data_IF_060821197367
#
_entry.id   IF_060821197367
#
_cell.length_a   1.000
_cell.length_b   1.000
_cell.length_c   1.000
_cell.angle_alpha   90.00
_cell.angle_beta   90.00
_cell.angle_gamma   90.00
#
_symmetry.space_group_name_H-M   'P 1'
#
loop_
_entity.id
_entity.type
_entity.pdbx_description
1 polymer ?
#
# COMPACT_ATOMS: atom_id res chain seq x y z
N UNK A 1 2.20 -13.16 11.76
CA UNK A 1 2.12 -12.78 10.10
C UNK A 1 0.66 -12.62 9.65
N UNK A 2 0.00 -11.74 9.35
CA UNK A 2 -1.48 -11.19 8.95
C UNK A 2 -1.52 -12.09 7.49
N UNK A 3 -1.93 -13.15 7.37
CA UNK A 3 -2.18 -14.18 5.82
C UNK A 3 -2.77 -12.67 4.81
N UNK A 4 -4.10 -11.69 5.06
CA UNK A 4 -4.62 -11.18 4.80
C UNK A 4 -3.83 -9.97 3.59
N UNK A 5 -3.14 -9.14 4.65
CA UNK A 5 -2.61 -8.33 4.38
C UNK A 5 -1.50 -8.42 3.35
N UNK A 6 -1.07 -9.66 3.58
CA UNK A 6 -0.23 -10.26 2.28
C UNK A 6 -0.52 -10.45 0.79
N UNK A 7 -1.73 -11.02 0.84
CA UNK A 7 -2.80 -11.34 0.06
C UNK A 7 -3.43 -10.45 -0.52
N UNK A 8 -4.04 -9.05 -0.30
CA UNK A 8 -4.48 -7.91 -0.60
C UNK A 8 -3.42 -6.93 -1.34
N UNK A 9 -2.14 -6.90 -0.87
CA UNK A 9 -1.06 -6.27 -1.58
C UNK A 9 -0.72 -6.88 -2.62
N UNK A 10 -0.58 -8.21 -2.67
CA UNK A 10 -0.21 -9.09 -4.72
C UNK A 10 -1.51 -8.88 -5.30
N UNK A 11 -2.95 -9.14 -4.61
CA UNK A 11 -3.85 -8.70 -5.06
C UNK A 11 -3.41 -7.36 -6.28
N UNK A 12 -3.69 -6.55 -5.62
CA UNK A 12 -3.84 -5.13 -5.76
C UNK A 12 -1.93 -4.65 -7.00
N UNK A 13 -1.04 -5.61 -6.43
CA UNK A 13 0.17 -5.44 -7.23
C UNK A 13 -0.40 -6.33 -8.67
N UNK A 14 -1.06 -6.92 -8.94
CA UNK A 14 -1.45 -7.99 -10.03
C UNK A 14 -2.74 -7.27 -10.63
N UNK A 15 -3.65 -6.21 -9.83
CA UNK A 15 -4.67 -6.16 -11.09
C UNK A 15 -4.20 -4.85 -11.66
N UNK A 16 -2.91 -4.36 -11.04
CA UNK A 16 -2.06 -3.13 -11.64
C UNK A 16 -1.54 -3.38 -13.04
N UNK A 17 -2.01 -4.40 -13.85
CA UNK A 17 -1.84 -4.85 -15.05
C UNK A 17 -0.19 -4.60 -15.48
N UNK A 18 -0.44 -4.10 -17.10
CA UNK A 18 0.74 -4.10 -17.49
C UNK A 18 1.03 -2.50 -18.00
N UNK A 19 0.45 -1.67 -17.10
CA UNK A 19 -0.19 -0.44 -17.02
C UNK A 19 1.73 -0.08 -16.36
N UNK A 20 2.26 0.97 -17.66
CA UNK A 20 3.44 1.27 -17.58
C UNK A 20 3.69 2.49 -17.69
N UNK A 21 3.11 3.52 -17.26
CA UNK A 21 3.01 5.15 -16.96
C UNK A 21 3.80 5.09 -15.47
N UNK A 22 4.54 5.78 -15.38
CA UNK A 22 5.37 6.26 -14.37
C UNK A 22 5.45 5.83 -12.68
N UNK A 23 4.25 6.20 -12.70
CA UNK A 23 3.29 6.65 -11.35
C UNK A 23 3.07 4.97 -10.94
N UNK A 24 2.26 4.26 -11.80
CA UNK A 24 2.04 2.91 -11.78
C UNK A 24 3.70 2.08 -11.13
N UNK A 25 4.12 1.94 -12.67
CA UNK A 25 5.52 1.50 -12.01
C UNK A 25 6.44 1.62 -10.73
N UNK A 26 6.12 2.80 -10.16
CA UNK A 26 6.57 3.54 -8.79
C UNK A 26 5.77 2.42 -7.71
N UNK A 27 4.11 2.34 -7.85
CA UNK A 27 2.98 2.03 -7.39
C UNK A 27 3.54 0.24 -7.31
N UNK A 28 4.12 -0.08 -7.84
CA UNK A 28 4.24 -1.48 -8.71
C UNK A 28 5.38 -1.77 -7.52
N UNK A 29 6.58 -1.51 -7.59
CA UNK A 29 7.82 -1.22 -7.01
C UNK A 29 7.41 -0.82 -5.35
N UNK A 30 6.77 0.20 -4.85
CA UNK A 30 6.64 -0.10 -3.61
C UNK A 30 5.92 -1.45 -2.82
N UNK A 31 4.68 -2.38 -3.31
CA UNK A 31 3.84 -2.74 -3.25
C UNK A 31 4.65 -4.24 -3.43
N UNK A 32 5.80 -4.71 -4.32
CA UNK A 32 6.82 -5.62 -4.17
C UNK A 32 7.47 -5.51 -2.96
N UNK A 33 8.44 -4.18 -2.46
CA UNK A 33 8.95 -4.19 -1.14
C UNK A 33 7.62 -4.26 0.26
N UNK A 34 6.86 -3.94 0.08
CA UNK A 34 5.46 -4.47 1.41
C UNK A 34 5.54 -6.10 1.12
N UNK A 35 5.62 -6.45 0.06
CA UNK A 35 5.04 -7.82 0.19
C UNK A 35 6.29 -8.28 0.55
N UNK A 36 7.79 -8.11 0.24
CA UNK A 36 8.23 -8.53 1.03
C UNK A 36 8.52 -8.35 2.53
N UNK A 37 8.54 -7.25 3.26
CA UNK A 37 8.89 -6.96 4.63
C UNK A 37 7.32 -7.76 5.26
N UNK A 38 6.39 -7.92 4.92
CA UNK A 38 5.52 -8.79 5.48
C UNK A 38 5.86 -10.13 5.68
N UNK A 39 6.98 -10.69 4.95
CA UNK A 39 7.24 -11.88 5.47
C UNK A 39 8.52 -12.07 6.40
N UNK A 40 9.02 -11.20 6.90
CA UNK A 40 9.70 -10.69 8.10
C UNK A 40 9.07 -10.66 9.56
N UNK A 41 9.27 -11.01 10.86
CA UNK A 41 8.83 -10.58 12.21
C UNK A 41 8.98 -8.54 12.56
N UNK A 42 7.77 -8.36 11.99
CA UNK A 42 7.66 -6.78 11.98
C UNK A 42 6.21 -6.41 12.32
N UNK A 43 6.37 -5.18 12.77
CA UNK A 43 4.56 -5.01 12.94
C UNK A 43 4.41 -4.47 11.16
N UNK A 44 3.61 -5.66 11.08
CA UNK A 44 2.55 -5.36 9.43
C UNK A 44 1.58 -4.47 9.12
N UNK A 45 0.80 -3.69 10.32
CA UNK A 45 -0.05 -3.33 10.92
C UNK A 45 0.88 -1.78 10.41
N UNK A 46 1.79 -1.35 10.44
CA UNK A 46 2.27 -0.12 10.53
C UNK A 46 2.54 -0.18 9.42
N UNK A 47 3.52 -1.32 8.33
CA UNK A 47 3.89 -1.49 6.75
C UNK A 47 2.45 -1.37 6.27
N UNK A 48 1.55 -1.63 6.31
CA UNK A 48 0.03 -1.35 5.77
C UNK A 48 -0.46 -0.20 6.09
N UNK A 49 -0.36 0.60 6.90
CA UNK A 49 -0.71 1.85 7.21
C UNK A 49 0.12 2.92 6.40
N UNK A 50 1.50 3.09 6.05
CA UNK A 50 2.25 3.75 5.20
C UNK A 50 1.71 3.67 4.06
N UNK A 51 1.28 1.94 3.52
CA UNK A 51 1.27 1.71 2.37
C UNK A 51 -0.27 2.21 1.82
N UNK A 52 -1.18 2.20 2.29
CA UNK A 52 -2.51 3.47 2.12
C UNK A 52 -2.33 4.35 2.20
N UNK A 53 -1.55 5.09 3.19
CA UNK A 53 -1.05 6.72 3.01
C UNK A 53 -0.61 7.17 1.82
N UNK A 54 0.47 6.15 1.23
CA UNK A 54 1.26 6.46 0.05
C UNK A 54 0.33 6.90 -1.03
N UNK A 55 -0.44 5.52 -1.31
CA UNK A 55 -1.50 5.26 -1.99
C UNK A 55 -2.18 6.57 -2.32
N UNK A 56 -2.87 6.76 -1.58
CA UNK A 56 -4.04 8.15 -1.37
C UNK A 56 -3.22 9.44 -1.56
N UNK A 57 -2.13 9.34 -0.88
CA UNK A 57 -1.33 10.82 -1.55
C UNK A 57 -0.27 10.71 -2.87
N UNK A 58 -0.06 9.52 -3.54
CA UNK A 58 -0.28 9.34 -5.16
C UNK A 58 -1.38 9.80 -5.84
N UNK A 59 -2.67 8.78 -5.59
CA UNK A 59 -3.98 9.54 -6.31
C UNK A 59 -3.92 10.96 -5.97
N UNK A 60 -4.02 12.03 -5.35
CA UNK A 60 -4.21 13.27 -4.39
C UNK A 60 -3.54 13.65 -5.80
N UNK A 61 -2.13 13.37 -5.70
CA UNK A 61 -0.71 14.11 -6.39
C UNK A 61 -0.66 13.90 -7.81
N UNK A 62 -0.45 12.66 -8.16
CA UNK A 62 -0.12 12.10 -9.42
C UNK A 62 -1.40 11.48 -10.54
N UNK A 63 -2.22 11.96 -9.72
CA UNK A 63 -3.94 11.22 -10.68
C UNK A 63 -3.73 9.66 -11.07
N UNK A 64 -3.39 8.97 -9.97
CA UNK A 64 -3.47 7.91 -10.57
C UNK A 64 -4.64 7.66 -10.06
N UNK A 65 -5.57 6.79 -11.33
CA UNK A 65 -6.80 6.11 -11.72
C UNK A 65 -6.74 4.84 -11.12
N UNK A 66 -7.93 4.36 -10.01
CA UNK A 66 -8.20 2.81 -9.86
C UNK A 66 -9.55 2.54 -10.09
N UNK A 67 -9.61 0.91 -10.87
CA UNK A 67 -10.67 0.60 -11.14
C UNK A 67 -11.67 0.30 -9.90
N UNK A 68 -12.79 -0.17 -10.42
CA UNK A 68 -13.65 -0.16 -8.94
C UNK A 68 -13.06 -1.64 -7.83
N UNK A 69 -12.39 -2.56 -8.50
CA UNK A 69 -12.03 -3.58 -8.07
C UNK A 69 -11.10 -3.32 -7.34
N UNK A 70 -9.84 -2.49 -7.92
CA UNK A 70 -8.61 -1.71 -7.27
C UNK A 70 -8.91 -0.94 -6.00
N UNK A 71 -10.27 0.03 -5.97
CA UNK A 71 -10.98 0.74 -5.12
C UNK A 71 -11.18 -0.28 -4.26
N UNK A 72 -11.78 -1.63 -4.05
CA UNK A 72 -12.67 -2.14 -3.17
C UNK A 72 -10.87 -2.86 -2.45
N UNK A 73 -9.68 -3.66 -3.09
CA UNK A 73 -8.68 -4.11 -2.08
C UNK A 73 -7.97 -2.96 -1.51
N UNK A 74 -7.86 -1.80 -1.83
CA UNK A 74 -7.76 -0.61 -1.36
C UNK A 74 -8.41 -0.34 0.03
N UNK A 75 -9.76 -0.43 -0.17
CA UNK A 75 -10.51 -0.56 1.01
C UNK A 75 -10.41 -1.45 2.18
N UNK A 76 -10.06 -2.11 1.75
CA UNK A 76 -9.82 -3.46 2.48
C UNK A 76 -8.56 -3.42 3.32
N UNK A 77 -7.60 -3.24 2.86
CA UNK A 77 -6.51 -2.50 2.95
C UNK A 77 -6.54 -1.76 4.45
N UNK A 78 -7.33 -0.55 3.93
CA UNK A 78 -7.23 0.88 4.92
C UNK A 78 -8.09 0.12 5.70
N UNK A 79 -9.22 -0.75 5.74
CA UNK A 79 -9.75 -1.38 7.37
C UNK A 79 -8.74 -2.12 8.16
N UNK A 80 -8.06 -3.23 7.82
CA UNK A 80 -6.45 -3.04 8.09
C UNK A 80 -5.84 -2.30 8.89
N UNK A 81 -5.75 -1.11 8.20
CA UNK A 81 -4.47 -0.19 8.54
C UNK A 81 -5.03 0.61 9.48
N UNK A 82 -6.49 0.93 9.59
CA UNK A 82 -7.33 1.86 10.83
C UNK A 82 -7.45 0.88 12.15
N UNK A 83 -7.41 -0.44 11.99
CA UNK A 83 -8.00 -1.22 13.06
C UNK A 83 -5.97 -1.37 14.00
N UNK A 84 -5.28 -0.93 13.16
CA UNK A 84 -3.61 -0.38 13.57
C UNK A 84 -3.83 0.90 14.02
N UNK A 85 -3.79 1.84 13.10
CA UNK A 85 -4.20 3.37 13.01
C UNK A 85 -4.15 4.10 14.48
N UNK A 86 -5.48 3.38 15.68
CA UNK A 86 -5.65 3.25 16.74
C UNK A 86 -4.08 3.57 18.09
N UNK A 87 -3.35 2.74 17.35
CA UNK A 87 -1.98 2.60 18.12
C UNK A 87 -0.97 3.73 17.70
N UNK A 88 -0.85 4.68 16.49
CA UNK A 88 0.35 4.50 15.87
C UNK A 88 0.15 6.71 15.19
N UNK A 89 0.09 7.85 16.00
CA UNK A 89 0.19 9.38 15.37
C UNK A 89 1.69 9.04 14.50
N UNK A 90 1.46 8.68 13.64
CA UNK A 90 2.40 9.14 12.24
C UNK A 90 2.17 10.22 11.35
N UNK A 91 3.09 11.06 11.46
CA UNK A 91 3.56 12.26 10.61
C UNK A 91 4.54 12.22 9.85
N UNK A 92 4.57 11.34 9.36
CA UNK A 92 5.90 11.00 8.02
C UNK A 92 5.76 11.88 6.98
N UNK A 93 6.60 12.17 5.68
CA UNK A 93 6.52 12.63 4.51
C UNK A 93 6.02 11.19 3.98
N UNK A 94 4.32 11.68 3.34
CA UNK A 94 3.99 10.29 2.92
C UNK A 94 4.04 9.90 1.94
N UNK A 95 4.41 10.36 1.02
CA UNK A 95 4.65 10.30 -0.59
C UNK A 95 5.71 9.94 -0.92
N UNK A 96 6.11 9.67 0.21
CA UNK A 96 8.33 8.67 -0.47
C UNK A 96 8.47 7.35 -0.39
N UNK A 97 9.17 6.88 -1.38
CA UNK A 97 8.97 5.43 -1.58
C UNK A 97 10.19 4.76 -0.30
N UNK A 98 10.94 5.65 -0.02
CA UNK A 98 12.34 5.65 0.75
C UNK A 98 11.86 5.15 2.22
N UNK A 99 10.07 5.54 2.72
CA UNK A 99 10.13 4.78 3.94
C UNK A 99 9.42 3.16 4.08
N UNK A 100 9.56 2.54 2.49
CA UNK A 100 9.55 1.28 2.37
C UNK A 100 11.16 0.66 2.15
N UNK A 101 12.14 1.10 2.30
CA UNK A 101 13.22 0.56 2.09
C UNK A 101 13.70 -0.60 3.45
#
# INVERSE_FOLDING_TARGET
MDKESKQLVHALYNSLGSNHEENYVELKEVLMKVYKKLDKPINDDLVMSRLVNYIYFKNLTQKLKFTEEQNQIITKMNEIAKTAGVNNAYKGYLGSVSQFD
#
